data_IF_534736999295
#
_entry.id   IF_534736999295
#
_cell.length_a   1.000
_cell.length_b   1.000
_cell.length_c   1.000
_cell.angle_alpha   90.00
_cell.angle_beta   90.00
_cell.angle_gamma   90.00
#
_symmetry.space_group_name_H-M   'P 1'
#
loop_
_entity.id
_entity.type
_entity.pdbx_description
1 polymer ?
#
# COMPACT_ATOMS: atom_id res chain seq x y z
N UNK A 1 7.35 1.03 5.66
CA UNK A 1 6.19 1.37 5.66
C UNK A 1 5.71 1.68 4.11
N UNK A 2 6.98 2.75 3.19
CA UNK A 2 6.39 3.79 1.89
C UNK A 2 5.98 2.22 0.82
N UNK A 3 6.83 1.03 1.15
CA UNK A 3 6.39 -0.24 0.02
C UNK A 3 5.05 -0.89 0.52
N UNK A 4 4.67 -0.76 1.44
CA UNK A 4 3.06 -1.18 2.10
C UNK A 4 1.89 -0.02 1.77
N UNK A 5 2.09 1.35 1.30
CA UNK A 5 1.16 2.33 1.00
C UNK A 5 1.18 2.03 -0.28
N UNK A 6 2.51 1.57 -1.27
CA UNK A 6 2.48 1.39 -2.38
C UNK A 6 1.65 0.02 -2.87
N UNK A 7 1.65 -1.09 -2.44
CA UNK A 7 0.61 -1.50 -2.10
C UNK A 7 -0.55 -2.09 -2.14
N UNK A 8 -0.99 -1.16 -1.16
CA UNK A 8 -2.21 -0.80 -0.83
C UNK A 8 -3.13 0.53 -2.15
N UNK A 9 -1.80 1.49 -2.51
CA UNK A 9 -2.34 1.98 -4.01
C UNK A 9 -2.73 1.10 -4.83
N UNK A 10 -1.95 0.28 -4.86
CA UNK A 10 -1.84 -1.02 -6.29
C UNK A 10 -3.21 -1.74 -6.04
N UNK A 11 -3.59 -1.75 -5.20
CA UNK A 11 -4.91 -2.57 -4.98
C UNK A 11 -5.81 -1.62 -5.38
N UNK A 12 -6.12 -0.42 -5.20
CA UNK A 12 -7.17 0.15 -4.78
C UNK A 12 -7.49 0.99 -6.35
N UNK A 13 -6.65 1.24 -7.14
CA UNK A 13 -6.84 2.03 -8.28
C UNK A 13 -8.30 1.91 -8.84
N UNK A 14 -8.94 0.76 -8.80
CA UNK A 14 -10.45 0.61 -9.66
C UNK A 14 -11.23 1.08 -9.11
N UNK A 15 -11.24 1.34 -7.69
CA UNK A 15 -11.79 2.41 -6.59
C UNK A 15 -11.70 3.43 -6.78
N UNK A 16 -11.19 4.15 -7.32
CA UNK A 16 -10.34 5.29 -7.68
C UNK A 16 -11.47 6.10 -8.67
N UNK A 17 -11.24 5.24 -9.64
CA UNK A 17 -12.26 5.72 -10.90
C UNK A 17 -13.39 5.48 -10.61
N UNK A 18 -14.33 4.22 -10.05
CA UNK A 18 -15.65 4.21 -9.46
C UNK A 18 -16.32 4.99 -8.18
N UNK A 19 -15.33 5.38 -7.52
CA UNK A 19 -15.43 6.62 -6.58
C UNK A 19 -15.86 7.86 -6.83
N UNK A 20 -14.78 8.51 -8.06
CA UNK A 20 -14.78 9.75 -8.43
C UNK A 20 -16.06 9.59 -9.53
N UNK A 21 -16.42 8.98 -9.86
CA UNK A 21 -18.02 8.75 -10.95
C UNK A 21 -19.16 8.55 -10.08
N UNK A 22 -19.28 8.19 -8.79
CA UNK A 22 -20.29 8.00 -8.02
C UNK A 22 -20.36 8.40 -6.72
N UNK A 23 -19.63 9.72 -6.82
CA UNK A 23 -19.34 11.30 -5.55
C UNK A 23 -20.60 11.91 -5.91
N UNK A 24 -22.03 11.52 -6.60
CA UNK A 24 -23.29 12.58 -5.97
C UNK A 24 -23.80 11.43 -5.28
N UNK A 25 -23.57 12.54 -4.05
CA UNK A 25 -24.39 12.35 -2.75
C UNK A 25 -24.78 11.02 -1.91
N UNK A 26 -24.04 10.27 -1.03
CA UNK A 26 -23.99 9.63 -0.05
C UNK A 26 -22.72 8.31 0.02
N UNK A 27 -21.56 9.14 0.86
CA UNK A 27 -21.01 7.76 1.58
C UNK A 27 -19.79 8.26 2.61
N UNK A 28 -20.15 8.27 3.68
CA UNK A 28 -19.12 8.73 4.85
C UNK A 28 -18.08 7.96 4.80
N UNK A 29 -17.90 7.24 3.90
CA UNK A 29 -16.47 6.62 3.92
C UNK A 29 -15.71 6.32 3.37
N UNK A 30 -14.94 7.41 2.70
CA UNK A 30 -14.74 7.87 1.44
C UNK A 30 -12.93 8.16 2.54
N UNK A 31 -11.99 6.63 2.62
CA UNK A 31 -11.35 6.87 3.43
C UNK A 31 -9.95 7.69 2.62
N UNK A 32 -9.75 8.70 3.29
CA UNK A 32 -9.00 9.76 2.42
C UNK A 32 -8.07 9.28 1.72
N UNK A 33 -7.79 8.73 0.45
CA UNK A 33 -6.56 8.49 -0.56
C UNK A 33 -5.85 9.86 -0.71
N UNK A 34 -6.44 11.00 -0.18
CA UNK A 34 -5.45 12.06 -0.37
C UNK A 34 -4.28 11.95 0.90
N UNK A 35 -5.00 12.06 1.73
CA UNK A 35 -3.94 11.99 3.02
C UNK A 35 -3.12 10.62 2.91
N UNK A 36 -3.16 9.50 2.23
CA UNK A 36 -2.70 8.81 1.69
C UNK A 36 -1.04 9.38 0.45
N UNK A 37 -1.69 9.79 0.06
CA UNK A 37 -0.99 10.37 -1.43
C UNK A 37 -0.26 11.88 -0.50
N UNK A 38 -0.25 12.23 0.42
CA UNK A 38 -0.08 13.20 1.22
C UNK A 38 1.33 12.89 1.90
N UNK A 39 0.82 11.97 2.37
CA UNK A 39 1.82 11.41 3.33
C UNK A 39 2.97 10.32 2.67
N UNK A 40 2.62 9.83 1.56
CA UNK A 40 3.91 9.65 0.71
C UNK A 40 4.21 10.27 -0.24
N UNK A 41 4.12 11.17 -0.88
CA UNK A 41 4.55 12.81 -1.29
C UNK A 41 5.21 13.06 -1.07
N UNK A 42 5.41 13.57 0.21
CA UNK A 42 6.31 14.30 0.97
C UNK A 42 7.95 13.88 1.44
N UNK A 43 7.97 12.53 0.71
CA UNK A 43 8.87 11.92 1.25
C UNK A 43 9.31 11.98 2.83
N UNK A 44 8.24 11.70 3.41
CA UNK A 44 8.76 11.92 4.86
C UNK A 44 9.43 11.17 5.64
N UNK A 45 8.82 10.08 5.20
CA UNK A 45 9.11 8.37 5.64
C UNK A 45 10.39 7.94 5.13
N UNK A 46 10.55 8.69 3.62
CA UNK A 46 11.89 8.08 2.87
C UNK A 46 13.12 8.36 3.71
N UNK A 47 13.25 9.65 4.21
CA UNK A 47 14.36 10.03 4.78
C UNK A 47 14.62 10.40 6.60
N UNK A 48 14.49 9.50 7.49
CA UNK A 48 13.50 9.82 8.21
C UNK A 48 14.63 10.64 9.21
N UNK A 49 16.07 10.82 8.81
CA UNK A 49 17.19 11.17 9.29
C UNK A 49 17.30 12.47 9.51
N UNK A 50 16.28 13.04 7.96
CA UNK A 50 16.97 14.41 7.44
C UNK A 50 15.05 14.65 7.76
N UNK A 51 14.52 14.13 7.81
CA UNK A 51 12.79 14.87 8.07
C UNK A 51 12.57 14.47 9.31
N UNK A 52 12.83 15.81 10.56
CA UNK A 52 12.69 15.97 11.51
C UNK A 52 11.17 15.55 11.87
N UNK A 53 10.29 15.52 10.82
CA UNK A 53 8.72 15.57 10.99
C UNK A 53 8.22 13.68 11.28
N UNK A 54 8.85 13.14 10.81
CA UNK A 54 8.80 11.48 10.93
C UNK A 54 9.09 10.93 12.26
N UNK A 55 8.20 11.87 13.38
CA UNK A 55 7.87 11.29 14.99
C UNK A 55 7.36 10.23 15.20
N UNK A 56 7.68 9.44 16.29
CA UNK A 56 6.59 8.05 17.00
C UNK A 56 5.14 8.78 16.87
N UNK A 57 5.04 9.65 17.15
CA UNK A 57 3.28 9.84 16.54
C UNK A 57 2.98 10.04 15.06
N UNK A 58 3.59 10.89 14.38
CA UNK A 58 3.78 10.33 12.88
C UNK A 58 3.50 8.99 12.56
N UNK A 59 4.21 8.21 12.92
CA UNK A 59 4.22 6.78 12.87
C UNK A 59 2.98 5.81 13.27
N UNK A 60 1.94 6.63 14.57
CA UNK A 60 1.23 6.20 14.94
C UNK A 60 -0.08 6.29 14.12
N UNK A 61 -0.21 7.54 14.13
CA UNK A 61 -1.36 8.16 13.23
C UNK A 61 -1.18 7.23 11.46
N UNK A 62 -0.26 7.05 10.80
CA UNK A 62 -0.18 6.54 9.89
C UNK A 62 -0.30 5.06 9.90
N UNK A 63 -0.09 4.07 11.00
CA UNK A 63 -0.48 3.06 11.33
C UNK A 63 -1.87 3.01 11.55
N UNK A 64 -2.19 3.79 12.08
CA UNK A 64 -3.99 3.97 12.11
C UNK A 64 -4.61 3.59 10.49
N UNK A 65 -4.18 5.23 10.14
CA UNK A 65 -4.63 5.01 8.91
C UNK A 65 -4.57 3.85 8.08
N UNK A 66 -3.45 3.58 7.91
CA UNK A 66 -3.60 1.95 7.25
C UNK A 66 -4.04 1.17 7.63
N UNK A 67 -4.75 0.99 9.08
CA UNK A 67 -5.36 0.25 9.56
C UNK A 67 -7.08 0.15 8.94
N UNK A 68 -7.47 1.61 9.23
CA UNK A 68 -8.73 1.82 8.79
C UNK A 68 -8.74 1.41 6.77
N UNK A 69 -8.15 1.75 6.08
CA UNK A 69 -7.91 1.43 4.61
C UNK A 69 -7.63 0.02 4.26
N UNK A 70 -6.56 -0.80 5.17
CA UNK A 70 -6.85 -2.11 4.82
C UNK A 70 -8.04 -3.04 5.45
N UNK A 71 -8.72 -2.47 6.47
CA UNK A 71 -10.00 -2.80 6.87
C UNK A 71 -10.99 -2.26 5.95
N UNK A 72 -11.19 -1.88 4.76
CA UNK A 72 -11.43 -1.52 3.77
C UNK A 72 -12.49 -3.42 2.97
N UNK A 73 -13.88 -3.65 2.87
CA UNK A 73 -14.36 -4.45 2.41
C UNK A 73 -13.61 -4.76 1.29
N UNK A 74 -13.96 -3.74 0.19
CA UNK A 74 -13.16 -3.88 -0.94
C UNK A 74 -11.68 -3.72 -1.50
N UNK A 75 -10.70 -3.24 -0.44
CA UNK A 75 -9.62 -4.05 -0.50
C UNK A 75 -9.37 -5.21 -0.04
N UNK A 76 -10.22 -5.62 0.80
CA UNK A 76 -9.92 -7.10 1.74
C UNK A 76 -10.40 -8.51 0.54
N UNK A 77 -11.65 -8.07 -0.35
CA UNK A 77 -12.01 -8.71 -1.66
C UNK A 77 -11.07 -8.49 -2.62
N UNK A 78 -10.25 -7.78 -2.79
CA UNK A 78 -9.37 -7.61 -3.77
C UNK A 78 -7.40 -8.20 -3.41
N UNK A 79 -7.60 -8.48 -2.45
CA UNK A 79 -6.66 -9.04 -2.02
C UNK A 79 -7.03 -10.85 -2.09
N UNK A 80 -7.99 -10.94 -1.93
CA UNK A 80 -8.61 -12.14 -1.56
C UNK A 80 -8.25 -12.77 -2.75
N UNK A 81 -8.81 -12.12 -3.94
CA UNK A 81 -8.78 -12.48 -5.35
C UNK A 81 -7.58 -12.43 -6.11
N UNK A 82 -6.57 -11.90 -5.71
CA UNK A 82 -5.32 -11.75 -5.89
C UNK A 82 -4.40 -13.35 -5.67
N UNK A 83 -5.35 -13.37 -4.02
CA UNK A 83 -4.09 -14.80 -3.68
C UNK A 83 -5.07 -16.09 -4.27
N UNK A 84 -6.37 -15.89 -4.44
CA UNK A 84 -7.18 -16.87 -5.47
C UNK A 84 -6.64 -17.52 -6.41
N UNK A 85 -6.02 -16.27 -7.29
CA UNK A 85 -5.75 -16.36 -8.81
C UNK A 85 -4.08 -16.78 -8.34
N UNK A 86 -3.24 -16.28 -7.25
CA UNK A 86 -2.21 -17.23 -7.39
C UNK A 86 -2.28 -18.55 -6.99
N UNK A 87 -3.04 -19.14 -6.07
CA UNK A 87 -3.19 -20.50 -5.72
C UNK A 87 -3.54 -21.16 -6.79
N UNK A 88 -4.25 -20.84 -7.79
CA UNK A 88 -4.92 -21.61 -9.10
C UNK A 88 -3.80 -21.73 -9.74
N UNK A 89 -2.70 -21.00 -9.86
CA UNK A 89 -2.15 -20.72 -10.80
C UNK A 89 -2.76 -20.22 -12.24
N UNK A 90 -3.48 -19.75 -12.19
CA UNK A 90 -4.36 -19.12 -13.36
C UNK A 90 -3.71 -17.91 -13.13
N UNK A 91 -3.45 -17.34 -15.01
CA UNK A 91 -2.11 -16.59 -15.23
C UNK A 91 -3.49 -15.25 -15.59
N UNK A 92 -4.22 -14.93 -14.64
CA UNK A 92 -5.48 -13.81 -14.65
C UNK A 92 -4.50 -12.50 -14.82
N UNK A 93 -5.78 -11.47 -15.24
CA UNK A 93 -5.51 -10.36 -15.85
C UNK A 93 -5.27 -9.44 -14.22
N UNK A 94 -5.68 -9.89 -13.12
CA UNK A 94 -5.97 -9.55 -11.72
C UNK A 94 -4.43 -9.37 -11.03
N UNK A 95 -3.74 -10.24 -11.21
CA UNK A 95 -2.38 -10.41 -10.50
C UNK A 95 -1.44 -9.62 -11.46
N UNK A 96 -1.55 -9.47 -12.46
CA UNK A 96 -0.84 -9.15 -13.39
C UNK A 96 -0.96 -7.39 -13.42
N UNK A 97 -2.23 -6.80 -13.79
CA UNK A 97 -2.56 -6.01 -13.17
C UNK A 97 -2.17 -5.29 -12.02
N UNK A 98 -2.08 -5.82 -10.42
CA UNK A 98 -1.48 -5.56 -9.64
C UNK A 98 -0.17 -4.89 -9.53
N UNK A 99 0.80 -6.03 -10.47
CA UNK A 99 2.09 -5.81 -10.34
C UNK A 99 2.57 -5.29 -11.25
N UNK A 100 2.04 -4.90 -12.35
CA UNK A 100 2.50 -3.99 -13.07
C UNK A 100 1.71 -2.73 -13.01
N UNK A 101 0.56 -2.49 -11.55
CA UNK A 101 0.58 -1.02 -10.73
C UNK A 101 1.71 -1.21 -9.69
N UNK A 102 2.19 -1.80 -9.35
CA UNK A 102 2.94 -2.41 -7.79
C UNK A 102 4.60 -1.40 -8.40
N UNK A 103 4.76 -2.03 -9.84
CA UNK A 103 6.06 -1.16 -10.59
C UNK A 103 6.00 -0.24 -10.93
N UNK A 104 4.73 0.19 -11.66
CA UNK A 104 4.74 1.95 -12.14
C UNK A 104 4.71 2.74 -11.02
N UNK A 105 4.14 2.44 -10.00
CA UNK A 105 4.02 3.58 -8.64
C UNK A 105 5.51 3.33 -7.86
N UNK A 106 5.95 2.34 -8.17
CA UNK A 106 7.47 2.39 -7.34
C UNK A 106 8.15 2.92 -8.03
N UNK A 107 8.38 3.24 -9.25
CA UNK A 107 9.41 3.29 -10.11
C UNK A 107 9.02 4.94 -10.29
N UNK A 108 8.09 5.72 -10.66
CA UNK A 108 7.12 6.82 -10.76
C UNK A 108 7.94 7.30 -9.29
N UNK A 109 7.68 6.58 -8.11
CA UNK A 109 8.54 7.23 -6.51
C UNK A 109 9.49 7.45 -6.20
N UNK A 110 9.93 6.00 -6.21
CA UNK A 110 11.56 6.07 -6.00
C UNK A 110 12.39 5.83 -6.99
N UNK A 111 12.23 5.60 -8.06
CA UNK A 111 13.30 5.17 -8.83
C UNK A 111 13.85 6.16 -9.88
N UNK A 112 12.65 7.54 -10.17
CA UNK A 112 13.22 8.20 -10.74
C UNK A 112 13.29 9.70 -10.16
N UNK A 113 12.38 9.49 -8.92
CA UNK A 113 12.35 11.00 -7.67
C UNK A 113 13.33 10.82 -6.33
N UNK A 114 14.02 9.67 -6.38
CA UNK A 114 14.79 9.39 -5.20
C UNK A 114 16.04 8.86 -4.94
N UNK A 115 17.07 9.51 -5.70
CA UNK A 115 18.80 9.25 -5.86
C UNK A 115 18.95 9.02 -4.45
N UNK A 116 18.37 9.15 -2.97
CA UNK A 116 18.94 9.41 -1.95
C UNK A 116 18.63 8.19 -0.97
N UNK A 117 17.44 7.22 -1.18
CA UNK A 117 16.97 6.27 -0.77
C UNK A 117 17.83 5.22 -1.03
N UNK A 118 18.05 4.83 0.49
CA UNK A 118 19.15 3.43 0.78
C UNK A 118 18.23 2.50 0.44
N UNK A 119 16.81 2.25 0.58
CA UNK A 119 15.94 1.35 0.08
C UNK A 119 16.05 1.37 -1.18
N UNK A 120 16.55 0.74 -2.24
CA UNK A 120 16.60 0.22 -3.68
C UNK A 120 16.44 -1.03 -3.71
N UNK A 121 14.64 -1.41 -4.26
CA UNK A 121 14.60 -2.92 -4.27
C UNK A 121 14.94 -2.98 -5.83
N UNK A 122 15.66 -3.98 -5.79
CA UNK A 122 16.59 -4.31 -7.44
C UNK A 122 15.25 -5.02 -7.86
N UNK A 123 15.22 -4.52 -9.37
CA UNK A 123 14.33 -4.62 -10.37
C UNK A 123 13.99 -5.98 -10.66
N UNK A 124 14.92 -7.02 -10.51
CA UNK A 124 14.87 -8.22 -10.27
C UNK A 124 13.79 -8.66 -9.43
N UNK A 125 14.00 -8.20 -8.20
CA UNK A 125 13.08 -8.75 -7.20
C UNK A 125 11.32 -7.88 -6.72
N UNK A 126 11.26 -7.37 -7.69
CA UNK A 126 10.32 -5.90 -7.56
C UNK A 126 8.67 -6.45 -7.25
N UNK A 127 8.26 -8.10 -7.94
CA UNK A 127 7.50 -8.50 -8.22
C UNK A 127 7.47 -9.37 -6.71
N UNK A 128 8.59 -9.90 -6.28
CA UNK A 128 8.47 -10.46 -5.16
C UNK A 128 7.89 -9.59 -4.04
N UNK A 129 8.79 -8.44 -4.01
CA UNK A 129 8.11 -7.39 -3.09
C UNK A 129 7.28 -7.28 -2.70
N UNK A 130 6.53 -6.99 -4.08
CA UNK A 130 4.81 -6.61 -4.05
C UNK A 130 4.40 -7.81 -3.63
N UNK A 131 4.52 -9.04 -3.67
CA UNK A 131 3.24 -10.30 -3.04
C UNK A 131 4.14 -10.15 -1.91
N UNK A 132 5.12 -9.93 -1.38
CA UNK A 132 5.49 -9.91 0.18
C UNK A 132 4.68 -9.06 0.93
N UNK A 133 4.67 -7.57 0.10
CA UNK A 133 4.07 -6.80 0.83
C UNK A 133 2.30 -7.10 0.88
N UNK A 134 1.74 -6.98 -0.31
CA UNK A 134 0.86 -8.01 0.16
C UNK A 134 0.21 -9.11 0.44
N UNK A 135 1.23 -10.16 1.35
CA UNK A 135 0.49 -11.16 2.02
C UNK A 135 0.97 -10.45 3.56
N UNK A 136 1.78 -9.12 3.50
CA UNK A 136 1.59 -8.56 5.11
C UNK A 136 0.35 -7.95 4.94
N UNK A 137 -0.10 -7.15 4.09
CA UNK A 137 -1.59 -6.67 4.05
C UNK A 137 -2.60 -7.45 4.60
N UNK A 138 -2.27 -8.61 3.59
CA UNK A 138 -3.43 -9.92 4.45
C UNK A 138 -3.26 -10.70 5.58
N UNK A 139 -2.30 -10.18 6.55
CA UNK A 139 -1.69 -11.08 7.56
C UNK A 139 -2.29 -9.73 8.53
N UNK A 140 -2.29 -8.49 8.56
CA UNK A 140 -2.82 -7.72 9.19
C UNK A 140 -4.43 -7.35 9.32
N UNK A 141 -5.27 -7.84 8.13
CA UNK A 141 -6.24 -7.99 7.86
C UNK A 141 -6.72 -9.68 8.91
N UNK A 142 -6.18 -10.50 8.69
CA UNK A 142 -6.73 -12.24 9.04
C UNK A 142 -6.23 -12.58 10.57
N UNK A 143 -5.04 -11.82 11.14
CA UNK A 143 -4.73 -12.47 12.04
C UNK A 143 -4.62 -11.93 13.68
N UNK A 144 -4.02 -10.33 13.71
CA UNK A 144 -3.97 -9.83 14.69
C UNK A 144 -3.71 -8.12 14.35
N UNK A 145 -4.28 -7.82 13.15
CA UNK A 145 -4.62 -6.44 12.74
C UNK A 145 -3.27 -5.59 13.59
N UNK A 146 -3.14 -4.59 14.07
CA UNK A 146 -2.34 -3.28 14.64
C UNK A 146 -0.93 -4.51 15.60
N UNK A 147 -1.33 -5.48 15.95
CA UNK A 147 -0.53 -5.63 16.79
C UNK A 147 1.10 -6.88 15.33
N UNK A 148 0.57 -7.27 14.68
CA UNK A 148 1.31 -7.68 13.22
C UNK A 148 2.07 -6.54 12.33
N UNK A 149 1.60 -5.47 12.24
CA UNK A 149 2.14 -4.37 11.97
C UNK A 149 3.64 -3.57 12.55
N UNK A 150 2.85 -3.61 14.48
CA UNK A 150 3.93 -3.18 15.00
C UNK A 150 5.10 -4.39 15.41
N UNK A 151 4.70 -5.36 15.18
CA UNK A 151 5.68 -6.40 14.95
C UNK A 151 6.97 -6.09 13.82
N UNK A 152 5.79 -6.42 12.90
CA UNK A 152 6.68 -6.19 11.13
C UNK A 152 7.62 -5.06 11.35
N UNK A 153 7.20 -3.86 12.39
CA UNK A 153 8.10 -2.34 12.17
C UNK A 153 9.39 -2.34 13.17
N UNK A 154 9.50 -3.25 14.25
CA UNK A 154 10.70 -3.90 15.03
C UNK A 154 11.72 -4.40 14.67
N UNK A 155 10.92 -5.16 13.46
CA UNK A 155 12.52 -5.90 12.75
C UNK A 155 13.32 -5.19 11.88
#
# INVERSE_FOLDING_TARGET
MDLLLISIEAINLYNLDIYCIKTDHTMQNSVNLEELFYIRSGNLIRHPHINKICTFETSILLIYEILKLVNNYTIKNNIINIFTDIYNQNKSHIIKQYLKRFRYIYYKTQNYYNNRSEIYCNDQYIDETAIVNLYLIYNIISKDGIYFLIKYLKL
#
